data_IF_862694452994
#
_entry.id   IF_862694452994
#
_cell.length_a   1.000
_cell.length_b   1.000
_cell.length_c   1.000
_cell.angle_alpha   90.00
_cell.angle_beta   90.00
_cell.angle_gamma   90.00
#
_symmetry.space_group_name_H-M   'P 1'
#
loop_
_entity.id
_entity.type
_entity.pdbx_description
1 polymer ?
#
# COMPACT_ATOMS: atom_id res chain seq x y z
N UNK A 1 -46.93 2.35 80.08
CA UNK A 1 -45.63 1.81 79.66
C UNK A 1 -44.82 2.16 78.90
N UNK A 2 -43.22 2.56 79.21
CA UNK A 2 -42.15 2.98 78.47
C UNK A 2 -41.95 4.13 77.30
N UNK A 3 -41.36 4.93 76.58
CA UNK A 3 -40.95 5.37 75.74
C UNK A 3 -40.17 4.88 74.38
N UNK A 4 -39.86 4.99 73.50
CA UNK A 4 -38.58 5.41 72.90
C UNK A 4 -38.67 5.90 71.36
N UNK A 5 -38.06 7.29 71.50
CA UNK A 5 -37.73 8.15 70.09
C UNK A 5 -36.50 7.25 69.47
N UNK A 6 -36.26 7.42 68.33
CA UNK A 6 -35.08 6.92 67.33
C UNK A 6 -35.37 8.14 66.14
N UNK A 7 -34.61 8.70 66.63
CA UNK A 7 -33.57 9.86 65.27
C UNK A 7 -32.76 9.18 64.85
N UNK A 8 -32.01 9.42 63.59
CA UNK A 8 -31.22 9.30 62.81
C UNK A 8 -30.51 8.59 61.59
N UNK A 9 -30.52 9.82 60.04
CA UNK A 9 -29.91 9.81 59.66
C UNK A 9 -29.42 8.75 58.25
N UNK A 10 -29.15 9.03 56.85
CA UNK A 10 -28.46 8.89 56.19
C UNK A 10 -28.76 9.39 55.09
N UNK A 11 -28.12 10.32 54.34
CA UNK A 11 -27.91 10.94 53.13
C UNK A 11 -28.96 10.47 51.68
N UNK A 12 -28.91 12.14 51.24
CA UNK A 12 -29.35 12.20 49.79
C UNK A 12 -28.51 11.90 49.01
N UNK A 13 -28.27 11.55 47.91
CA UNK A 13 -27.64 11.85 46.74
C UNK A 13 -28.98 12.36 45.55
N UNK A 14 -28.68 13.52 45.19
CA UNK A 14 -28.89 13.86 43.90
C UNK A 14 -28.96 13.41 42.55
N UNK A 15 -29.74 12.52 42.21
CA UNK A 15 -29.37 12.36 40.70
C UNK A 15 -29.48 13.67 40.29
N UNK A 16 -28.24 13.90 39.86
CA UNK A 16 -27.31 15.07 39.18
C UNK A 16 -27.53 14.20 37.63
N UNK A 17 -28.63 15.27 37.07
CA UNK A 17 -28.75 15.12 35.26
C UNK A 17 -27.52 14.55 34.35
N UNK A 18 -27.75 13.38 33.87
CA UNK A 18 -26.25 13.33 32.83
C UNK A 18 -26.79 14.15 31.83
N UNK A 19 -25.59 15.13 32.26
CA UNK A 19 -25.44 15.85 31.03
C UNK A 19 -24.52 15.34 29.92
N UNK A 20 -25.59 14.54 28.73
CA UNK A 20 -25.10 14.09 27.51
C UNK A 20 -23.98 15.03 27.08
N UNK A 21 -22.53 14.80 27.48
CA UNK A 21 -21.41 15.33 26.70
C UNK A 21 -21.65 15.52 25.40
N UNK A 22 -22.32 16.46 25.02
CA UNK A 22 -21.63 16.67 23.45
C UNK A 22 -20.60 16.37 22.74
N UNK A 23 -20.24 15.35 22.72
CA UNK A 23 -18.79 15.01 21.94
C UNK A 23 -18.78 16.28 20.76
N UNK A 24 -17.63 17.19 21.60
CA UNK A 24 -17.52 18.46 21.11
C UNK A 24 -16.04 17.63 19.81
N UNK A 25 -16.44 17.68 18.58
CA UNK A 25 -15.70 17.00 17.63
C UNK A 25 -14.94 18.13 17.39
N UNK A 26 -13.60 18.65 17.47
CA UNK A 26 -12.57 19.62 16.95
C UNK A 26 -12.90 19.39 15.38
N UNK A 27 -12.34 20.44 15.30
CA UNK A 27 -12.47 20.76 13.37
C UNK A 27 -11.05 20.66 12.91
N UNK A 28 -10.91 20.78 11.21
CA UNK A 28 -10.01 20.36 10.62
C UNK A 28 -9.35 22.26 10.13
N UNK A 29 -8.30 22.60 10.29
CA UNK A 29 -7.70 23.72 9.63
C UNK A 29 -6.94 23.27 8.38
N UNK A 30 -7.29 24.81 7.69
CA UNK A 30 -5.79 24.52 6.35
C UNK A 30 -4.79 25.86 6.40
N UNK A 31 -3.83 25.04 7.08
CA UNK A 31 -2.57 26.41 6.50
C UNK A 31 -1.49 25.96 5.19
N UNK A 32 -2.15 26.49 4.23
CA UNK A 32 -1.37 26.50 2.87
C UNK A 32 -1.62 25.27 2.17
N UNK A 33 -0.72 24.42 2.24
CA UNK A 33 -0.68 22.68 2.16
C UNK A 33 -0.99 21.78 3.30
N UNK A 34 -0.68 22.69 4.09
CA UNK A 34 -0.99 21.56 5.54
C UNK A 34 -2.01 21.61 6.43
N UNK A 35 -2.40 20.54 7.00
CA UNK A 35 -3.90 19.83 7.38
C UNK A 35 -3.08 20.02 8.97
N UNK A 36 -4.27 21.09 9.72
CA UNK A 36 -3.93 20.72 11.55
C UNK A 36 -5.61 20.26 11.83
N UNK A 37 -5.61 19.59 12.81
CA UNK A 37 -6.80 19.77 13.86
C UNK A 37 -6.69 20.03 15.34
N UNK A 38 -7.57 21.07 15.37
CA UNK A 38 -7.85 21.47 16.46
C UNK A 38 -8.77 21.06 17.55
N UNK A 39 -8.82 21.04 18.75
CA UNK A 39 -9.69 19.69 19.82
C UNK A 39 -10.55 20.95 20.34
N UNK A 40 -11.98 20.43 20.67
CA UNK A 40 -12.34 21.55 21.12
C UNK A 40 -11.87 22.73 21.76
N UNK A 41 -10.78 22.16 22.94
CA UNK A 41 -10.24 23.07 24.06
C UNK A 41 -9.47 23.90 23.76
N UNK A 42 -9.42 24.34 22.26
CA UNK A 42 -8.78 25.38 21.43
C UNK A 42 -6.98 24.77 21.13
N UNK A 43 -6.65 23.69 21.68
CA UNK A 43 -5.33 22.98 21.44
C UNK A 43 -5.49 22.49 20.42
N UNK A 44 -4.32 22.12 19.66
CA UNK A 44 -4.34 21.28 18.55
C UNK A 44 -3.68 19.59 18.66
N UNK A 45 -4.41 18.71 18.23
CA UNK A 45 -3.54 17.41 18.15
C UNK A 45 -2.66 17.11 17.30
N UNK A 46 -1.67 16.48 18.36
CA UNK A 46 0.19 16.17 17.73
C UNK A 46 0.57 15.36 18.77
N UNK A 47 1.00 14.30 17.66
CA UNK A 47 1.47 13.11 18.09
C UNK A 47 0.57 11.83 18.21
N UNK A 48 -0.46 11.84 17.66
CA UNK A 48 -2.12 11.05 18.18
C UNK A 48 -3.11 10.74 16.45
N UNK A 49 -3.50 9.95 16.55
CA UNK A 49 -4.66 9.84 15.35
C UNK A 49 -5.94 10.64 15.71
N UNK A 50 -6.66 11.23 14.72
CA UNK A 50 -7.81 12.05 14.38
C UNK A 50 -8.27 11.15 13.62
N UNK A 51 -9.71 10.16 13.91
CA UNK A 51 -9.87 9.69 12.50
C UNK A 51 -8.57 8.72 11.74
N UNK A 52 -9.29 8.58 10.89
CA UNK A 52 -7.87 7.48 9.80
C UNK A 52 -6.62 8.51 9.34
N UNK A 53 -6.76 10.10 10.39
CA UNK A 53 -5.18 10.81 9.95
C UNK A 53 -4.37 11.17 11.21
N UNK A 54 -2.87 10.59 11.03
CA UNK A 54 -2.06 11.26 11.97
C UNK A 54 -1.61 12.65 11.73
N UNK A 55 -1.41 13.28 13.22
CA UNK A 55 -0.75 14.79 13.32
C UNK A 55 0.44 14.57 13.88
N UNK A 56 1.33 14.74 13.35
CA UNK A 56 3.38 14.74 13.82
C UNK A 56 3.07 16.00 14.80
N UNK A 57 4.88 15.72 15.34
CA UNK A 57 4.64 16.43 16.44
C UNK A 57 4.91 18.00 16.80
N UNK A 58 4.43 18.61 14.87
CA UNK A 58 3.97 20.08 14.92
C UNK A 58 2.60 20.34 14.77
N UNK A 59 1.78 19.02 14.63
CA UNK A 59 0.69 19.19 15.00
C UNK A 59 -0.02 18.84 13.15
N UNK A 60 1.00 19.02 12.03
CA UNK A 60 1.19 18.82 10.77
C UNK A 60 0.10 17.63 10.64
N UNK A 61 -0.81 17.23 9.24
CA UNK A 61 -0.91 16.06 8.87
C UNK A 61 0.34 15.25 8.19
N UNK A 62 0.59 14.18 8.46
CA UNK A 62 0.91 13.33 7.52
C UNK A 62 0.56 13.09 6.59
N UNK A 63 1.32 12.95 5.59
CA UNK A 63 0.71 12.55 3.80
C UNK A 63 1.86 11.95 3.14
N UNK A 64 1.58 10.75 2.46
CA UNK A 64 2.33 9.96 1.39
C UNK A 64 3.59 9.18 1.81
N UNK A 65 3.67 9.46 3.76
CA UNK A 65 4.41 8.44 4.92
C UNK A 65 3.98 7.87 6.17
N UNK A 66 5.31 7.49 6.30
CA UNK A 66 5.04 6.08 7.86
C UNK A 66 4.57 7.03 8.63
N UNK A 67 3.61 6.41 9.72
CA UNK A 67 3.56 7.62 11.29
C UNK A 67 4.84 6.75 12.17
N UNK A 68 4.87 7.23 13.12
CA UNK A 68 5.80 7.00 14.38
C UNK A 68 5.60 4.97 14.96
N UNK A 69 4.55 5.24 15.11
CA UNK A 69 3.46 3.82 15.37
C UNK A 69 3.32 3.03 13.97
N UNK A 70 4.13 3.15 13.40
CA UNK A 70 4.48 2.08 11.98
C UNK A 70 3.17 1.93 10.89
N UNK A 71 2.51 3.00 10.97
CA UNK A 71 1.38 3.05 9.83
C UNK A 71 1.19 3.80 8.75
N UNK A 72 1.24 3.20 7.26
CA UNK A 72 1.28 4.61 6.31
C UNK A 72 0.35 4.88 5.71
N UNK A 73 0.07 5.79 5.51
CA UNK A 73 -0.88 6.91 5.07
C UNK A 73 -0.55 7.56 3.78
N UNK A 74 -1.70 7.48 2.97
CA UNK A 74 -1.56 7.55 1.42
C UNK A 74 -1.47 9.24 1.14
N UNK A 75 -1.22 9.76 -0.13
CA UNK A 75 -1.25 10.92 -0.61
C UNK A 75 -2.16 11.85 -0.17
N UNK A 76 -3.10 11.62 0.14
CA UNK A 76 -4.35 11.97 0.88
C UNK A 76 -4.59 11.92 2.38
N UNK A 77 -3.20 11.35 2.84
CA UNK A 77 -3.13 11.51 4.27
C UNK A 77 -4.19 10.63 4.86
N UNK A 78 -4.72 9.84 4.53
CA UNK A 78 -5.35 8.80 4.97
C UNK A 78 -5.12 7.47 5.30
N UNK A 79 -5.20 6.54 6.37
CA UNK A 79 -4.52 5.65 6.69
C UNK A 79 -6.17 4.39 5.95
N UNK A 80 -5.34 3.42 5.40
CA UNK A 80 -6.38 2.21 4.51
C UNK A 80 -6.81 1.25 5.58
N UNK A 81 -6.73 1.51 6.82
CA UNK A 81 -6.88 0.32 7.34
C UNK A 81 -5.94 -1.07 7.80
N UNK A 82 -4.95 -0.80 7.16
CA UNK A 82 -4.09 -1.43 7.50
C UNK A 82 -3.35 -2.08 8.61
N UNK A 83 -2.81 -2.87 9.04
CA UNK A 83 -1.82 -2.75 10.22
C UNK A 83 -0.71 -2.41 10.16
N UNK A 84 0.45 -1.78 11.18
CA UNK A 84 1.11 -1.52 11.51
C UNK A 84 2.81 -2.05 10.93
N UNK A 85 3.66 -1.86 10.57
CA UNK A 85 4.93 -2.07 10.17
C UNK A 85 5.57 -2.61 11.19
N UNK A 86 6.58 -2.96 10.92
CA UNK A 86 7.27 -4.29 12.71
C UNK A 86 6.38 -4.93 13.25
N UNK A 87 4.92 -4.65 13.28
CA UNK A 87 4.12 -5.43 14.25
C UNK A 87 4.35 -6.91 13.99
N UNK A 88 4.89 -7.59 14.52
CA UNK A 88 5.22 -9.43 14.21
C UNK A 88 4.24 -10.39 13.94
N UNK A 89 2.74 -9.65 13.47
CA UNK A 89 2.00 -10.30 13.23
C UNK A 89 0.93 -10.26 11.83
N UNK A 90 1.36 -9.12 11.13
CA UNK A 90 1.30 -9.25 9.80
C UNK A 90 1.44 -10.43 8.79
N UNK A 91 0.84 -10.95 8.39
CA UNK A 91 0.66 -12.01 7.30
C UNK A 91 0.99 -11.38 6.29
N UNK A 92 1.99 -11.48 5.75
CA UNK A 92 1.89 -10.43 4.06
C UNK A 92 1.38 -11.24 3.26
N UNK A 93 0.18 -10.03 3.37
CA UNK A 93 -0.71 -10.98 1.86
C UNK A 93 -0.28 -11.36 0.82
N UNK A 94 -0.82 -12.37 0.39
CA UNK A 94 -0.99 -13.94 -0.56
C UNK A 94 -1.07 -12.85 -1.91
N UNK A 95 -0.21 -12.53 -2.56
CA UNK A 95 -0.56 -12.36 -3.89
C UNK A 95 -1.28 -13.05 -4.76
N UNK A 96 -2.33 -13.49 -5.04
CA UNK A 96 -3.18 -14.62 -5.78
C UNK A 96 -2.59 -14.36 -6.90
N UNK A 97 -2.52 -13.27 -7.91
CA UNK A 97 -1.85 -13.59 -9.14
C UNK A 97 -0.45 -14.24 -9.34
N UNK A 98 0.53 -13.12 -8.33
CA UNK A 98 1.92 -13.91 -8.26
C UNK A 98 2.22 -15.30 -7.64
N UNK A 99 1.26 -15.84 -7.05
CA UNK A 99 1.53 -17.56 -6.18
C UNK A 99 0.59 -17.99 -7.70
N UNK A 100 -0.07 -17.93 -8.35
CA UNK A 100 -0.44 -18.38 -9.55
C UNK A 100 0.07 -18.95 -10.30
N UNK A 101 1.18 -17.36 -11.14
CA UNK A 101 1.89 -17.69 -12.05
C UNK A 101 3.34 -18.12 -11.57
N UNK A 102 3.86 -18.24 -10.22
CA UNK A 102 4.94 -18.73 -9.10
C UNK A 102 4.36 -20.51 -9.37
N UNK A 103 3.54 -21.14 -9.06
CA UNK A 103 2.84 -22.48 -9.70
C UNK A 103 2.55 -22.85 -10.98
N UNK A 104 2.46 -21.55 -11.91
CA UNK A 104 1.92 -22.05 -12.91
C UNK A 104 2.84 -22.82 -14.02
N UNK A 105 2.64 -23.82 -15.34
CA UNK A 105 3.53 -24.12 -15.68
C UNK A 105 4.68 -23.19 -16.48
N UNK A 106 5.86 -22.92 -17.32
CA UNK A 106 6.09 -22.47 -17.75
C UNK A 106 5.80 -23.10 -19.42
N UNK A 107 5.70 -21.46 -20.13
CA UNK A 107 5.04 -22.10 -21.71
C UNK A 107 6.36 -21.14 -22.66
N UNK A 108 6.51 -21.30 -23.85
CA UNK A 108 6.88 -20.81 -24.91
C UNK A 108 6.06 -19.45 -25.04
N UNK A 109 8.02 -18.98 -24.82
CA UNK A 109 7.48 -17.15 -25.01
C UNK A 109 7.03 -16.98 -26.43
N UNK A 110 5.99 -16.21 -27.08
CA UNK A 110 5.68 -16.14 -28.27
C UNK A 110 6.45 -15.59 -29.10
N UNK A 111 6.58 -14.16 -27.79
CA UNK A 111 7.72 -12.35 -28.43
C UNK A 111 9.12 -13.33 -28.50
N UNK A 112 9.59 -13.85 -27.44
CA UNK A 112 10.83 -14.10 -27.52
C UNK A 112 11.34 -15.48 -28.11
N UNK A 113 11.73 -15.52 -29.35
CA UNK A 113 12.05 -17.35 -29.74
C UNK A 113 12.84 -17.80 -28.86
N UNK A 114 12.42 -19.01 -28.54
CA UNK A 114 13.62 -20.22 -27.64
C UNK A 114 14.16 -19.69 -25.88
N UNK A 115 13.07 -18.47 -25.63
CA UNK A 115 12.69 -18.50 -24.01
C UNK A 115 11.30 -18.86 -23.80
N UNK A 116 11.13 -19.16 -22.43
CA UNK A 116 10.01 -19.46 -21.88
C UNK A 116 9.72 -18.15 -20.64
N UNK A 117 8.24 -18.19 -20.64
CA UNK A 117 7.41 -17.20 -19.81
C UNK A 117 7.03 -18.03 -19.48
N UNK A 118 6.24 -17.11 -17.74
CA UNK A 118 5.17 -18.10 -16.86
C UNK A 118 3.84 -18.06 -18.08
N UNK A 119 3.19 -18.86 -17.43
CA UNK A 119 1.86 -19.33 -17.90
C UNK A 119 0.54 -18.56 -16.98
N UNK A 120 -0.54 -17.42 -17.82
CA UNK A 120 -1.78 -17.55 -16.70
C UNK A 120 -2.90 -18.22 -17.62
N UNK A 121 -3.37 -19.75 -17.33
CA UNK A 121 -4.20 -20.15 -17.51
C UNK A 121 -3.92 -21.12 -19.22
N UNK A 122 -2.65 -21.26 -19.46
CA UNK A 122 -2.14 -21.39 -20.86
C UNK A 122 -1.53 -20.09 -21.61
N UNK A 123 -1.95 -19.35 -21.60
CA UNK A 123 -1.46 -18.33 -21.81
C UNK A 123 -0.12 -17.53 -21.42
N UNK A 124 0.72 -17.15 -22.81
CA UNK A 124 1.88 -16.88 -22.11
C UNK A 124 1.85 -15.17 -21.10
N UNK A 125 2.76 -15.17 -20.46
CA UNK A 125 2.43 -13.79 -19.63
C UNK A 125 3.43 -12.64 -19.64
N UNK A 126 3.43 -11.96 -19.72
CA UNK A 126 3.82 -10.50 -19.36
C UNK A 126 3.59 -9.74 -18.57
N UNK A 127 4.24 -8.78 -17.56
CA UNK A 127 3.83 -8.31 -16.43
C UNK A 127 3.63 -7.02 -16.85
N UNK A 128 3.22 -5.96 -17.30
CA UNK A 128 3.47 -4.43 -17.53
C UNK A 128 2.46 -3.71 -16.65
N UNK A 129 3.39 -2.34 -16.41
CA UNK A 129 3.05 -1.55 -15.47
C UNK A 129 1.59 -1.34 -14.37
N UNK A 130 1.57 -0.38 -13.42
CA UNK A 130 0.53 0.07 -13.05
C UNK A 130 -0.25 1.06 -14.18
N UNK A 131 -2.23 1.01 -14.34
CA UNK A 131 -2.46 2.09 -15.57
C UNK A 131 -2.44 3.66 -14.91
N UNK A 132 -2.25 3.47 -13.48
CA UNK A 132 -2.47 5.23 -12.97
C UNK A 132 -0.89 5.64 -12.27
N UNK A 133 -0.04 4.72 -12.65
CA UNK A 133 1.60 4.56 -12.34
C UNK A 133 1.47 4.87 -10.54
N UNK A 134 0.51 4.56 -10.03
CA UNK A 134 0.51 4.54 -8.51
C UNK A 134 1.08 3.52 -7.90
N UNK A 135 2.04 3.69 -7.09
CA UNK A 135 3.12 3.10 -6.11
C UNK A 135 2.87 3.55 -4.51
N UNK A 136 2.47 2.21 -3.30
CA UNK A 136 2.61 2.45 -2.08
C UNK A 136 3.88 1.61 -1.51
N UNK A 137 4.73 2.31 -0.66
CA UNK A 137 5.68 1.91 -0.01
C UNK A 137 4.77 1.17 1.27
N UNK A 138 4.88 -0.07 1.56
CA UNK A 138 4.29 -1.00 2.47
C UNK A 138 5.91 -1.57 3.48
N UNK A 139 6.62 -1.01 3.30
CA UNK A 139 7.39 -1.20 4.17
C UNK A 139 8.76 -2.30 3.86
N UNK A 140 8.60 -3.99 3.87
CA UNK A 140 9.35 -4.92 3.33
C UNK A 140 9.01 -4.58 1.49
N UNK A 141 8.19 -4.37 1.12
CA UNK A 141 7.36 -4.58 -0.17
C UNK A 141 7.03 -2.82 -0.95
N UNK A 142 7.02 -3.16 -2.39
CA UNK A 142 5.69 -1.78 -2.63
C UNK A 142 4.92 -2.53 -3.55
N UNK A 143 3.46 -2.09 -3.35
CA UNK A 143 2.25 -2.75 -3.98
C UNK A 143 1.76 -1.96 -4.80
N UNK A 144 1.48 -2.42 -6.10
CA UNK A 144 1.22 -1.71 -7.32
C UNK A 144 -0.44 -1.91 -7.08
N UNK A 145 -1.61 -1.14 -6.63
CA UNK A 145 -2.66 -1.53 -6.79
C UNK A 145 -3.46 -1.83 -7.97
N UNK A 146 -3.33 -1.42 -8.95
CA UNK A 146 -3.57 -1.06 -10.25
C UNK A 146 -2.59 -1.98 -11.21
N UNK A 147 -1.79 -2.95 -10.46
CA UNK A 147 -1.51 -3.93 -11.70
C UNK A 147 -1.90 -4.08 -12.56
N UNK A 148 -1.57 -4.81 -13.72
CA UNK A 148 -2.07 -5.07 -14.98
C UNK A 148 -0.81 -6.22 -15.69
N UNK A 149 -1.53 -7.38 -15.82
CA UNK A 149 -1.00 -8.97 -16.18
C UNK A 149 -1.75 -8.43 -17.91
N UNK A 150 -0.09 -8.94 -18.52
CA UNK A 150 -0.46 -8.94 -20.35
C UNK A 150 -0.64 -10.29 -20.51
N UNK A 151 -1.57 -10.54 -21.77
CA UNK A 151 -1.03 -11.35 -22.73
C UNK A 151 -0.42 -10.89 -23.79
N UNK A 152 0.64 -11.97 -24.48
CA UNK A 152 1.33 -11.24 -25.69
C UNK A 152 0.78 -12.16 -26.61
N UNK A 153 0.68 -11.49 -28.06
CA UNK A 153 0.15 -12.20 -29.12
C UNK A 153 0.81 -11.76 -30.41
N UNK A 154 0.64 -12.18 -31.28
CA UNK A 154 0.98 -11.69 -33.17
C UNK A 154 -0.19 -11.04 -33.66
N UNK A 155 -0.54 -9.97 -33.84
CA UNK A 155 -1.64 -9.56 -34.74
C UNK A 155 -1.26 -10.39 -36.42
N UNK A 156 -2.17 -9.99 -36.82
CA UNK A 156 -2.50 -10.09 -38.63
C UNK A 156 -1.53 -9.71 -39.59
N UNK A 157 -0.19 -8.67 -38.98
CA UNK A 157 1.35 -8.22 -39.14
C UNK A 157 2.09 -8.50 -38.25
N UNK A 158 2.20 -9.44 -37.94
CA UNK A 158 3.38 -10.19 -37.04
C UNK A 158 3.85 -8.89 -35.98
N UNK A 159 2.91 -7.98 -35.75
CA UNK A 159 3.48 -7.76 -35.35
C UNK A 159 3.23 -7.98 -33.52
N UNK A 160 3.93 -7.69 -32.84
CA UNK A 160 3.78 -7.35 -31.40
C UNK A 160 3.04 -6.89 -30.61
N UNK A 161 2.00 -7.49 -29.98
CA UNK A 161 0.60 -6.52 -29.07
C UNK A 161 0.37 -7.86 -27.94
N UNK A 162 0.00 -6.81 -26.93
CA UNK A 162 -0.32 -7.12 -25.89
C UNK A 162 -2.46 -7.11 -25.52
N UNK A 163 -3.05 -7.57 -24.31
CA UNK A 163 -3.80 -7.09 -24.13
C UNK A 163 -4.29 -7.97 -22.62
N UNK A 164 -4.62 -7.12 -21.79
CA UNK A 164 -4.85 -7.06 -20.22
C UNK A 164 -5.28 -8.55 -19.86
N UNK A 165 -4.87 -9.55 -19.47
CA UNK A 165 -5.61 -10.70 -19.22
C UNK A 165 -6.48 -10.77 -17.38
N UNK A 166 -5.74 -10.07 -16.52
CA UNK A 166 -6.26 -9.56 -15.15
C UNK A 166 -5.56 -8.24 -14.90
N UNK A 167 -6.35 -7.83 -14.13
CA UNK A 167 -6.66 -6.29 -13.39
C UNK A 167 -6.26 -6.69 -11.51
N UNK A 168 -5.05 -6.00 -11.28
CA UNK A 168 -4.93 -6.39 -9.27
C UNK A 168 -4.01 -5.98 -8.76
N UNK A 169 -3.98 -5.81 -7.76
CA UNK A 169 -2.70 -5.34 -6.89
C UNK A 169 -1.45 -6.33 -7.41
N UNK A 170 -0.31 -6.15 -7.29
CA UNK A 170 0.95 -6.26 -7.96
C UNK A 170 1.77 -6.05 -6.69
N UNK A 171 2.46 -7.30 -6.12
CA UNK A 171 3.91 -6.81 -4.66
C UNK A 171 4.80 -7.08 -5.17
N UNK A 172 5.73 -6.21 -4.97
CA UNK A 172 7.34 -6.09 -5.58
C UNK A 172 8.04 -6.17 -3.80
N UNK A 173 9.03 -6.87 -4.10
CA UNK A 173 9.58 -7.08 -2.90
C UNK A 173 10.77 -5.93 -2.75
N UNK A 174 11.05 -5.13 -1.70
CA UNK A 174 12.08 -4.07 -1.68
C UNK A 174 13.10 -4.85 -2.15
N UNK A 175 13.76 -5.47 -1.54
CA UNK A 175 15.22 -6.36 -1.99
C UNK A 175 14.83 -7.15 -3.44
N UNK A 176 13.85 -6.93 -4.09
CA UNK A 176 14.11 -7.55 -5.20
C UNK A 176 15.00 -6.94 -6.15
N UNK A 177 15.57 -7.86 -7.18
CA UNK A 177 16.37 -7.57 -8.27
C UNK A 177 16.19 -6.75 -9.78
N UNK A 178 16.10 -5.81 -9.27
CA UNK A 178 15.87 -4.87 -10.96
C UNK A 178 17.04 -5.06 -11.53
N UNK A 179 16.80 -5.58 -12.39
CA UNK A 179 17.74 -5.10 -13.82
C UNK A 179 17.52 -4.30 -14.86
N UNK A 180 18.25 -3.62 -14.97
CA UNK A 180 18.56 -2.47 -15.38
C UNK A 180 19.23 -2.22 -17.03
N UNK A 181 19.52 -1.45 -18.17
CA UNK A 181 20.65 -2.02 -19.33
C UNK A 181 21.97 -1.74 -18.61
N UNK A 182 23.09 -2.31 -18.63
CA UNK A 182 23.69 -2.94 -17.99
C UNK A 182 24.25 -2.59 -16.69
N UNK A 183 23.30 -2.64 -15.63
CA UNK A 183 23.45 -3.01 -14.47
C UNK A 183 22.33 -3.69 -13.81
N UNK A 184 22.59 -3.69 -11.99
CA UNK A 184 21.67 -4.56 -11.14
C UNK A 184 21.38 -3.71 -10.02
N UNK A 185 20.00 -3.29 -9.35
CA UNK A 185 20.04 -2.94 -7.99
C UNK A 185 18.73 -3.40 -6.95
N UNK A 186 18.83 -3.06 -6.27
CA UNK A 186 17.24 -3.52 -5.75
C UNK A 186 16.40 -2.34 -6.17
N UNK A 187 14.73 -3.09 -5.46
CA UNK A 187 13.82 -2.38 -6.13
C UNK A 187 13.74 -0.56 -5.43
N UNK A 188 14.20 -0.99 -4.42
CA UNK A 188 14.14 -0.09 -3.26
C UNK A 188 15.93 1.06 -3.79
N UNK A 189 16.51 0.73 -3.83
CA UNK A 189 17.24 1.76 -4.98
C UNK A 189 17.01 2.07 -5.86
N UNK A 190 16.16 1.19 -6.83
CA UNK A 190 15.46 2.34 -7.70
C UNK A 190 14.25 3.29 -7.64
N UNK A 191 13.49 3.04 -6.41
CA UNK A 191 12.91 3.78 -6.41
C UNK A 191 13.52 5.02 -5.31
N UNK A 192 14.70 4.96 -4.94
CA UNK A 192 15.24 5.82 -3.99
C UNK A 192 16.09 6.83 -5.47
N UNK A 193 16.37 6.46 -6.35
CA UNK A 193 16.75 6.71 -7.50
C UNK A 193 16.18 7.93 -8.39
N UNK A 194 15.27 7.41 -8.55
CA UNK A 194 14.08 7.29 -9.82
C UNK A 194 12.45 7.90 -9.62
N UNK A 195 12.35 7.76 -7.97
CA UNK A 195 11.30 7.96 -7.70
C UNK A 195 9.76 7.08 -7.65
N UNK A 196 9.94 6.02 -8.81
CA UNK A 196 9.24 5.39 -8.75
C UNK A 196 10.05 4.08 -9.40
N UNK A 197 9.03 2.21 -9.91
CA UNK A 197 10.17 0.72 -10.30
C UNK A 197 10.71 1.39 -11.71
N UNK A 198 10.88 2.51 -12.23
CA UNK A 198 11.02 2.33 -13.59
C UNK A 198 12.26 4.23 -13.39
N UNK A 199 12.91 4.27 -14.50
CA UNK A 199 14.00 5.33 -15.18
C UNK A 199 12.55 6.00 -15.84
N UNK A 200 12.42 7.39 -15.82
CA UNK A 200 11.70 8.24 -16.72
C UNK A 200 10.32 8.83 -15.89
N UNK A 201 9.95 8.01 -15.18
CA UNK A 201 8.70 8.44 -14.01
C UNK A 201 7.09 8.11 -14.55
N UNK A 202 7.61 6.57 -15.30
CA UNK A 202 6.56 6.27 -15.43
C UNK A 202 6.43 4.40 -14.35
N UNK A 203 5.29 4.17 -14.17
CA UNK A 203 5.69 2.71 -13.51
C UNK A 203 5.78 1.80 -14.67
N UNK A 204 6.75 1.47 -15.16
CA UNK A 204 6.89 -0.05 -16.37
C UNK A 204 7.61 -0.87 -15.33
N UNK A 205 6.99 -1.98 -14.45
CA UNK A 205 7.12 -3.19 -14.58
C UNK A 205 7.31 -3.86 -16.01
N UNK A 206 8.49 -4.17 -16.71
CA UNK A 206 8.33 -4.24 -18.24
C UNK A 206 9.06 -5.72 -17.92
N UNK A 207 8.16 -6.70 -17.76
CA UNK A 207 8.85 -7.93 -17.63
C UNK A 207 8.73 -9.11 -18.85
N UNK A 208 9.81 -8.46 -19.88
CA UNK A 208 10.09 -9.19 -20.69
C UNK A 208 10.67 -10.56 -20.25
N UNK A 209 10.31 -11.98 -20.26
CA UNK A 209 10.16 -13.00 -20.28
C UNK A 209 11.08 -13.47 -19.26
N UNK A 210 11.54 -14.80 -19.67
CA UNK A 210 12.45 -15.25 -18.38
C UNK A 210 13.17 -14.58 -16.99
N UNK A 211 13.13 -13.35 -17.11
CA UNK A 211 13.68 -12.39 -16.24
C UNK A 211 13.08 -12.12 -15.10
N UNK A 212 11.61 -12.61 -14.74
CA UNK A 212 10.91 -12.08 -13.48
C UNK A 212 10.82 -13.32 -12.73
N UNK A 213 11.00 -13.47 -11.30
CA UNK A 213 10.57 -14.14 -10.49
C UNK A 213 9.43 -13.91 -9.19
N UNK A 214 8.92 -14.79 -8.85
CA UNK A 214 8.17 -14.51 -7.74
C UNK A 214 8.82 -15.76 -6.23
N UNK A 215 8.35 -15.28 -5.20
CA UNK A 215 8.28 -15.76 -4.14
C UNK A 215 7.10 -16.78 -3.69
N UNK A 216 6.97 -17.45 -2.72
CA UNK A 216 5.54 -18.63 -2.64
C UNK A 216 4.62 -17.86 -2.13
N UNK A 217 4.75 -16.34 -1.25
CA UNK A 217 3.72 -15.55 -1.13
C UNK A 217 3.22 -14.87 -2.82
N UNK A 218 4.13 -14.78 -3.66
CA UNK A 218 3.55 -14.37 -5.17
C UNK A 218 4.06 -12.62 -5.29
N UNK A 219 5.10 -12.58 -4.48
CA UNK A 219 5.69 -11.58 -4.02
C UNK A 219 6.94 -11.31 -5.18
N UNK A 220 6.92 -10.05 -6.45
CA UNK A 220 7.91 -9.99 -7.62
C UNK A 220 9.49 -10.14 -6.86
N UNK A 221 10.55 -10.68 -7.05
CA UNK A 221 11.59 -10.86 -6.39
C UNK A 221 13.06 -10.65 -7.16
N UNK A 222 12.25 -10.51 -8.67
CA UNK A 222 13.24 -10.13 -9.74
C UNK A 222 12.38 -9.67 -10.69
N UNK A 223 12.79 -8.55 -11.91
CA UNK A 223 11.95 -7.97 -12.81
C UNK A 223 13.43 -7.13 -13.29
N UNK A 224 12.84 -6.91 -15.03
CA UNK A 224 13.81 -6.10 -15.21
C UNK A 224 12.65 -4.67 -15.60
N UNK A 225 13.97 -3.68 -15.42
CA UNK A 225 13.30 -2.18 -15.30
C UNK A 225 13.92 -1.75 -16.60
N UNK A 226 12.58 -1.72 -18.03
CA UNK A 226 13.20 -0.56 -18.89
C UNK A 226 13.90 0.64 -18.88
N UNK A 227 14.58 1.53 -19.25
CA UNK A 227 14.74 2.82 -19.53
C UNK A 227 14.53 2.94 -20.88
N UNK A 228 13.52 3.16 -21.38
CA UNK A 228 12.99 4.14 -22.97
C UNK A 228 12.99 5.28 -22.62
N UNK A 229 14.58 6.23 -23.41
CA UNK A 229 14.34 7.32 -23.45
C UNK A 229 13.28 8.55 -24.01
#
# INVERSE_FOLDING_TARGET
MFRKTVKSIAAAVLMATALSTTSFAGQWLQYGQNWCYQKSDGSFARNQWVGNYYLGSDGIMYTNSWTPDGYYVDATGKWDGRSAYGTSTTYEPVNAIGQLLYNSPRVNDMINYGETTFSYYGAPVEIISSADKVIYDRGTYYEIPNGRLYGAYFNEYDDHEYYVLQSSPLYVRKNAVARIIDNTMTAEQLVQNYGSLHVGGYLALDTVASGTSFDSNGYITRFTAHCFE
#
